data_IF_144717618443
#
_entry.id   IF_144717618443
#
_cell.length_a   1.000
_cell.length_b   1.000
_cell.length_c   1.000
_cell.angle_alpha   90.00
_cell.angle_beta   90.00
_cell.angle_gamma   90.00
#
_symmetry.space_group_name_H-M   'P 1'
#
loop_
_entity.id
_entity.type
_entity.pdbx_description
1 polymer ?
#
# COMPACT_ATOMS: atom_id res chain seq x y z
N UNK A 1 45.43 2.35 -0.55
CA UNK A 1 44.30 1.49 -1.14
C UNK A 1 43.01 1.36 -0.29
N UNK A 2 42.16 2.06 0.34
CA UNK A 2 40.80 1.72 0.54
C UNK A 2 40.31 0.02 0.38
N UNK A 3 40.43 -0.63 1.48
CA UNK A 3 40.11 -2.04 1.73
C UNK A 3 38.82 -1.62 1.21
N UNK A 4 37.99 -2.63 0.09
CA UNK A 4 36.59 -2.84 0.15
C UNK A 4 36.41 -3.91 1.45
N UNK A 5 35.25 -2.99 2.25
CA UNK A 5 34.31 -4.26 3.05
C UNK A 5 33.50 -5.43 2.50
N UNK A 6 33.86 -6.63 2.47
CA UNK A 6 33.07 -7.46 1.83
C UNK A 6 31.30 -7.47 2.48
N UNK A 7 30.58 -8.20 1.82
CA UNK A 7 28.89 -8.43 2.67
C UNK A 7 28.68 -8.83 4.07
N UNK A 8 29.55 -9.97 4.66
CA UNK A 8 30.31 -10.71 5.57
C UNK A 8 30.37 -9.44 6.27
N UNK A 9 31.69 -9.22 6.30
CA UNK A 9 32.37 -7.93 7.68
C UNK A 9 31.15 -7.35 8.16
N UNK A 10 30.36 -6.78 6.83
CA UNK A 10 29.04 -5.32 7.21
C UNK A 10 28.11 -5.93 7.68
N UNK A 11 27.88 -7.55 7.53
CA UNK A 11 27.66 -7.67 8.58
C UNK A 11 26.91 -7.68 10.02
N UNK A 12 28.82 -8.64 10.55
CA UNK A 12 29.29 -8.60 11.54
C UNK A 12 29.09 -7.45 11.85
N UNK A 13 29.33 -6.07 11.63
CA UNK A 13 29.24 -5.05 11.90
C UNK A 13 28.20 -4.46 12.26
N UNK A 14 27.38 -4.51 11.73
CA UNK A 14 25.71 -4.60 12.52
C UNK A 14 25.49 -5.30 13.31
N UNK A 15 25.39 -6.78 13.83
CA UNK A 15 25.72 -7.67 14.76
C UNK A 15 25.57 -6.74 15.83
N UNK A 16 27.28 -6.81 15.45
CA UNK A 16 28.30 -6.10 16.85
C UNK A 16 26.95 -5.07 16.84
N UNK A 17 27.04 -4.03 16.38
CA UNK A 17 26.07 -2.85 16.83
C UNK A 17 25.33 -3.15 17.41
N UNK A 18 24.18 -4.07 16.97
CA UNK A 18 22.77 -4.22 18.25
C UNK A 18 22.81 -4.82 19.41
N UNK A 19 23.77 -5.70 19.43
CA UNK A 19 24.67 -6.18 21.01
C UNK A 19 25.45 -5.71 21.50
N UNK A 20 25.78 -4.22 21.23
CA UNK A 20 25.93 -3.19 21.74
C UNK A 20 24.90 -2.18 22.66
N UNK A 21 24.00 -2.28 22.05
CA UNK A 21 23.22 -0.74 22.73
C UNK A 21 23.40 0.16 22.79
N UNK A 22 24.16 0.28 21.76
CA UNK A 22 24.64 1.55 21.39
C UNK A 22 24.02 2.38 20.39
N UNK A 23 23.66 4.13 20.48
CA UNK A 23 22.97 4.95 19.12
C UNK A 23 24.15 4.76 18.22
N UNK A 24 23.61 4.50 16.76
CA UNK A 24 24.41 4.37 15.72
C UNK A 24 25.28 5.48 15.87
N UNK A 25 25.28 6.70 15.88
CA UNK A 25 25.90 7.83 16.10
C UNK A 25 27.22 7.45 17.12
N UNK A 26 26.75 7.24 18.16
CA UNK A 26 28.05 6.57 19.52
C UNK A 26 28.75 5.33 18.68
N UNK A 27 28.11 4.49 18.20
CA UNK A 27 28.82 3.27 18.20
C UNK A 27 29.75 3.95 16.33
N UNK A 28 29.07 4.63 15.81
CA UNK A 28 30.26 4.72 14.67
C UNK A 28 31.41 5.20 15.34
N UNK A 29 31.17 6.25 15.87
CA UNK A 29 32.28 7.10 16.63
C UNK A 29 33.47 6.35 17.51
N UNK A 30 32.79 5.54 18.20
CA UNK A 30 33.39 4.82 18.58
C UNK A 30 34.47 3.72 18.47
N UNK A 31 33.94 3.33 16.92
CA UNK A 31 34.89 2.54 15.48
C UNK A 31 35.43 3.13 14.51
N UNK A 32 35.44 4.36 14.79
CA UNK A 32 35.61 4.94 13.26
C UNK A 32 35.57 4.58 12.16
N UNK A 33 33.59 4.46 11.85
CA UNK A 33 32.99 4.07 11.32
C UNK A 33 32.05 5.85 10.90
N UNK A 34 32.00 5.69 9.62
CA UNK A 34 30.87 6.77 8.50
C UNK A 34 29.37 6.22 9.42
N UNK A 35 28.99 7.22 10.20
CA UNK A 35 27.64 7.29 9.90
C UNK A 35 26.79 6.34 8.57
N UNK A 36 26.93 7.34 7.96
CA UNK A 36 26.20 6.93 6.75
C UNK A 36 25.99 6.14 6.15
N UNK A 37 27.53 5.04 6.14
CA UNK A 37 27.81 4.00 5.58
C UNK A 37 27.00 2.95 6.69
N UNK A 38 26.83 3.34 8.11
CA UNK A 38 26.57 2.57 9.21
C UNK A 38 24.91 2.01 8.83
N UNK A 39 24.16 3.34 8.81
CA UNK A 39 22.74 3.38 8.46
C UNK A 39 22.24 2.90 7.16
N UNK A 40 23.26 3.06 5.97
CA UNK A 40 22.77 2.14 4.58
C UNK A 40 23.19 0.68 5.01
N UNK A 41 24.14 0.03 5.59
CA UNK A 41 23.62 -0.97 5.90
C UNK A 41 23.08 -1.83 6.70
N UNK A 42 22.69 -0.81 7.67
CA UNK A 42 21.24 -1.36 8.48
C UNK A 42 20.14 -1.22 7.53
N UNK A 43 19.72 -0.30 6.95
CA UNK A 43 18.63 -0.56 5.91
C UNK A 43 19.06 -1.80 5.42
N UNK A 44 19.87 -2.04 4.34
CA UNK A 44 20.00 -2.89 3.93
C UNK A 44 19.57 -4.27 4.34
N UNK A 45 20.17 -4.60 5.23
CA UNK A 45 19.63 -5.88 6.60
C UNK A 45 18.35 -5.96 6.58
N UNK A 46 17.93 -5.06 6.75
CA UNK A 46 16.11 -5.12 7.22
C UNK A 46 15.50 -5.46 5.91
N UNK A 47 16.00 -4.90 4.53
CA UNK A 47 14.88 -4.95 3.59
C UNK A 47 15.38 -6.53 2.81
N UNK A 48 16.58 -7.07 3.23
CA UNK A 48 16.86 -8.39 2.90
C UNK A 48 16.24 -9.66 4.07
N UNK A 49 16.19 -8.99 5.21
CA UNK A 49 15.24 -10.11 6.24
C UNK A 49 13.51 -9.78 6.10
N UNK A 50 13.36 -8.69 5.53
CA UNK A 50 11.69 -8.52 4.97
C UNK A 50 11.34 -8.48 3.72
N UNK A 51 12.05 -9.35 2.92
CA UNK A 51 12.48 -10.05 1.08
C UNK A 51 11.83 -11.09 1.17
N UNK A 52 12.10 -11.95 2.69
CA UNK A 52 12.44 -13.54 2.48
C UNK A 52 10.89 -13.83 3.84
N UNK A 53 10.15 -12.64 4.19
CA UNK A 53 9.21 -12.90 4.61
C UNK A 53 7.75 -12.14 3.41
N UNK A 54 8.07 -12.86 2.56
CA UNK A 54 6.70 -12.95 2.10
C UNK A 54 5.10 -12.50 2.99
N UNK A 55 4.96 -10.95 2.91
CA UNK A 55 4.00 -11.21 4.00
C UNK A 55 2.74 -12.03 3.67
N UNK A 56 2.60 -13.12 4.70
CA UNK A 56 1.24 -14.29 4.51
C UNK A 56 0.10 -13.12 4.86
N UNK A 57 -0.22 -12.47 4.17
CA UNK A 57 -1.63 -12.63 4.15
C UNK A 57 -2.72 -13.71 4.75
N UNK A 58 -3.00 -13.99 6.14
CA UNK A 58 -3.76 -13.96 6.83
C UNK A 58 -5.57 -13.87 6.64
N UNK A 59 -5.89 -14.34 5.65
CA UNK A 59 -7.50 -14.56 4.77
C UNK A 59 -7.99 -15.03 6.13
N UNK A 60 -8.51 -13.28 6.67
CA UNK A 60 -9.39 -13.69 8.28
C UNK A 60 -10.73 -14.04 7.31
N UNK A 61 -11.15 -14.53 7.17
CA UNK A 61 -12.91 -14.65 6.69
C UNK A 61 -13.66 -14.24 7.72
N UNK A 62 -13.78 -13.07 7.67
CA UNK A 62 -15.13 -11.92 7.90
C UNK A 62 -16.21 -13.00 7.36
N UNK A 63 -16.81 -13.01 8.35
CA UNK A 63 -18.37 -13.53 7.98
C UNK A 63 -19.13 -12.26 7.47
N UNK A 64 -19.52 -12.75 6.48
CA UNK A 64 -20.24 -11.65 5.50
C UNK A 64 -21.39 -11.45 6.50
N UNK A 65 -21.35 -10.48 7.18
CA UNK A 65 -22.48 -10.00 7.62
C UNK A 65 -23.12 -8.82 5.99
N UNK A 66 -24.36 -9.21 5.76
CA UNK A 66 -24.98 -8.44 5.34
C UNK A 66 -24.75 -7.25 4.64
N UNK A 67 -24.04 -6.34 3.91
CA UNK A 67 -23.75 -5.14 3.92
C UNK A 67 -24.88 -4.41 3.68
N UNK A 68 -24.99 -3.34 4.45
CA UNK A 68 -25.87 -1.85 4.67
C UNK A 68 -26.34 -1.95 3.12
N UNK A 69 -27.63 -2.24 2.36
CA UNK A 69 -28.30 -2.13 0.94
C UNK A 69 -28.24 -0.38 0.95
N UNK A 70 -26.83 0.44 0.49
CA UNK A 70 -26.78 1.81 0.09
C UNK A 70 -27.77 2.13 -0.87
N UNK A 71 -29.24 2.48 -0.81
CA UNK A 71 -29.85 2.67 -2.18
C UNK A 71 -29.76 4.23 -2.26
N UNK A 72 -28.55 3.92 -3.06
CA UNK A 72 -28.80 5.23 -4.04
C UNK A 72 -29.65 6.35 -5.16
N UNK A 73 -30.64 6.98 -4.75
CA UNK A 73 -31.28 7.68 -4.94
C UNK A 73 -30.78 8.46 -6.38
N UNK A 74 -30.65 8.42 -7.58
CA UNK A 74 -30.30 9.30 -8.70
C UNK A 74 -31.84 10.26 -9.13
N UNK A 75 -31.71 11.72 -9.01
CA UNK A 75 -32.60 12.33 -9.89
C UNK A 75 -31.80 13.14 -10.93
N UNK A 76 -33.13 12.78 -12.22
CA UNK A 76 -32.26 13.58 -12.89
C UNK A 76 -33.25 14.76 -13.34
N UNK A 77 -32.94 16.15 -13.94
CA UNK A 77 -33.92 17.03 -14.32
C UNK A 77 -33.79 17.34 -15.64
N UNK A 78 -34.59 16.86 -16.24
CA UNK A 78 -34.67 17.50 -18.05
C UNK A 78 -35.62 19.03 -18.29
N UNK A 79 -34.93 19.70 -19.28
CA UNK A 79 -35.64 20.89 -19.37
C UNK A 79 -37.08 20.51 -19.64
N UNK A 80 -37.85 21.44 -19.38
CA UNK A 80 -39.16 21.21 -19.28
C UNK A 80 -39.95 20.71 -18.00
N UNK A 81 -39.37 20.52 -16.91
CA UNK A 81 -40.10 20.33 -15.63
C UNK A 81 -40.61 18.66 -15.63
N UNK A 82 -40.10 18.04 -16.52
CA UNK A 82 -40.31 16.66 -16.06
C UNK A 82 -38.81 15.74 -15.29
N UNK A 83 -39.55 15.20 -14.21
CA UNK A 83 -38.15 14.34 -13.76
C UNK A 83 -38.40 13.12 -13.37
N UNK A 84 -37.62 12.52 -14.06
CA UNK A 84 -37.42 11.19 -14.18
C UNK A 84 -37.13 10.19 -12.67
N UNK A 85 -37.38 9.71 -12.13
CA UNK A 85 -36.90 8.77 -10.86
C UNK A 85 -36.42 7.57 -11.45
N UNK A 86 -35.41 7.37 -11.02
CA UNK A 86 -34.04 6.23 -11.14
C UNK A 86 -34.52 5.20 -10.06
N UNK A 87 -35.38 4.37 -10.09
CA UNK A 87 -35.83 3.34 -9.01
C UNK A 87 -34.73 2.02 -9.59
N UNK A 88 -33.41 2.42 -9.30
CA UNK A 88 -32.57 1.18 -9.92
C UNK A 88 -32.22 0.10 -8.87
N UNK A 89 -32.72 -0.98 -9.09
CA UNK A 89 -32.48 -2.46 -8.63
C UNK A 89 -31.55 -2.77 -9.85
N UNK A 90 -30.65 -2.24 -9.97
CA UNK A 90 -29.96 -3.03 -10.78
C UNK A 90 -29.00 -4.00 -10.45
N UNK A 91 -28.91 -5.17 -11.05
CA UNK A 91 -28.08 -6.30 -10.50
C UNK A 91 -27.17 -6.59 -12.16
N UNK A 92 -27.76 -5.86 -13.16
CA UNK A 92 -26.76 -5.71 -14.50
C UNK A 92 -26.15 -4.35 -15.03
N UNK A 93 -24.73 -4.43 -15.29
CA UNK A 93 -24.21 -3.34 -15.59
C UNK A 93 -24.12 -2.58 -17.25
N UNK A 94 -24.50 -3.51 -17.76
CA UNK A 94 -25.22 -3.42 -19.33
C UNK A 94 -26.52 -2.31 -19.89
N UNK A 95 -27.36 -2.84 -18.92
CA UNK A 95 -28.78 -1.64 -18.67
C UNK A 95 -28.27 -0.48 -18.39
N UNK A 96 -26.95 -0.04 -18.06
CA UNK A 96 -27.00 1.79 -17.53
C UNK A 96 -26.27 1.94 -18.97
N UNK A 97 -24.64 1.23 -19.32
CA UNK A 97 -24.36 2.03 -20.46
C UNK A 97 -25.76 1.94 -21.44
N UNK A 98 -26.85 1.19 -22.00
CA UNK A 98 -27.21 1.04 -23.23
C UNK A 98 -28.30 2.54 -22.85
N UNK A 99 -28.77 2.65 -21.20
CA UNK A 99 -29.52 4.05 -21.13
C UNK A 99 -28.73 5.01 -21.16
N UNK A 100 -27.74 5.29 -21.35
CA UNK A 100 -26.60 6.59 -21.93
C UNK A 100 -26.66 6.67 -22.82
N UNK A 101 -26.26 5.38 -24.11
CA UNK A 101 -26.40 5.92 -25.47
C UNK A 101 -28.05 6.35 -25.87
N UNK A 102 -28.93 5.75 -25.47
CA UNK A 102 -30.13 6.32 -26.25
C UNK A 102 -30.15 7.46 -25.35
N UNK A 103 -30.00 8.14 -24.63
CA UNK A 103 -30.61 9.89 -24.33
C UNK A 103 -29.42 10.08 -25.17
N UNK A 104 -27.68 10.05 -25.48
CA UNK A 104 -27.18 10.70 -25.64
C UNK A 104 -27.32 10.35 -27.64
N UNK A 105 -28.51 9.89 -28.15
CA UNK A 105 -28.37 9.37 -29.26
C UNK A 105 -29.72 10.90 -30.25
N UNK A 106 -30.76 10.59 -29.22
CA UNK A 106 -31.57 11.91 -29.23
C UNK A 106 -31.01 13.67 -29.32
N UNK A 107 -30.22 13.92 -30.10
CA UNK A 107 -29.88 15.24 -30.00
C UNK A 107 -29.76 15.74 -32.06
#
# INVERSE_FOLDING_TARGET
MAKKLTKQERLEIVAKWRESGLSIKKFAVTHHFNVSNLKYWIQQTHLESDASAEPAFVKLEIPKTAAPTIRSRARFAIRKGMVLEIEENFENPFLAAAMFLVAGLAR
#
